data_IF_802431384476
#
_entry.id   IF_802431384476
#
_cell.length_a   1.000
_cell.length_b   1.000
_cell.length_c   1.000
_cell.angle_alpha   90.00
_cell.angle_beta   90.00
_cell.angle_gamma   90.00
#
_symmetry.space_group_name_H-M   'P 1'
#
loop_
_entity.id
_entity.type
_entity.pdbx_description
1 polymer ?
#
# COMPACT_ATOMS: atom_id res chain seq x y z
N UNK A 1 -11.30 4.65 28.95
CA UNK A 1 -10.75 4.13 27.60
C UNK A 1 -9.41 4.66 27.32
N UNK A 2 -8.78 3.99 26.76
CA UNK A 2 -7.91 4.20 26.56
C UNK A 2 -8.04 4.39 24.96
N UNK A 3 -7.00 5.20 23.95
CA UNK A 3 -7.03 5.76 22.86
C UNK A 3 -6.33 4.26 21.77
N UNK A 4 -5.67 3.44 22.31
CA UNK A 4 -5.59 2.36 21.70
C UNK A 4 -6.80 1.03 21.68
N UNK A 5 -7.22 1.33 22.79
CA UNK A 5 -8.59 0.44 22.87
C UNK A 5 -9.50 0.92 21.63
N UNK A 6 -10.05 1.58 21.36
CA UNK A 6 -10.97 3.05 20.68
C UNK A 6 -10.42 2.61 19.30
N UNK A 7 -9.14 2.31 19.07
CA UNK A 7 -8.39 2.26 17.97
C UNK A 7 -8.73 0.92 17.74
N UNK A 8 -8.43 -0.24 18.26
CA UNK A 8 -8.31 -1.45 18.32
C UNK A 8 -10.21 -1.82 17.73
N UNK A 9 -10.53 -1.75 18.87
CA UNK A 9 -12.44 -1.73 18.49
C UNK A 9 -12.56 -1.17 16.87
N UNK A 10 -12.10 0.12 16.69
CA UNK A 10 -12.44 0.11 15.29
C UNK A 10 -12.25 -0.86 14.24
N UNK A 11 -10.83 -1.43 14.36
CA UNK A 11 -10.00 -2.01 13.24
C UNK A 11 -10.72 -3.61 13.47
N UNK A 12 -11.20 -3.80 14.57
CA UNK A 12 -11.83 -4.96 14.72
C UNK A 12 -13.13 -4.87 13.70
N UNK A 13 -14.52 -4.05 14.17
CA UNK A 13 -15.41 -3.30 13.68
C UNK A 13 -14.90 -3.37 11.69
N UNK A 14 -14.18 -2.95 11.20
CA UNK A 14 -13.87 -2.68 9.70
C UNK A 14 -13.42 -3.93 9.34
N UNK A 15 -12.27 -4.79 10.04
CA UNK A 15 -12.14 -6.32 9.84
C UNK A 15 -13.56 -7.13 9.69
N UNK A 16 -14.49 -6.97 10.41
CA UNK A 16 -15.76 -8.01 10.78
C UNK A 16 -16.53 -7.18 9.41
N UNK A 17 -16.51 -6.75 9.03
CA UNK A 17 -17.57 -5.84 7.61
C UNK A 17 -16.74 -5.74 6.73
N UNK A 18 -15.55 -6.76 6.36
CA UNK A 18 -14.90 -7.02 5.14
C UNK A 18 -13.87 -6.20 4.96
N UNK A 19 -13.64 -4.76 5.61
CA UNK A 19 -12.95 -3.86 5.29
C UNK A 19 -11.15 -4.41 5.36
N UNK A 20 -10.19 -4.29 4.47
CA UNK A 20 -8.85 -4.47 4.97
C UNK A 20 -8.69 -3.02 5.84
N UNK A 21 -7.86 -3.43 6.40
CA UNK A 21 -6.93 -2.30 7.19
C UNK A 21 -5.93 -2.29 7.86
N UNK A 22 -5.21 -1.29 7.08
CA UNK A 22 -3.60 -1.38 7.28
C UNK A 22 -2.92 -1.04 8.46
N UNK A 23 -2.05 -1.95 8.90
CA UNK A 23 -1.28 -1.91 10.53
C UNK A 23 -0.57 -1.06 10.82
N UNK A 24 -0.15 -0.34 9.24
CA UNK A 24 0.71 0.82 10.11
C UNK A 24 0.02 1.96 9.68
N UNK A 25 0.84 2.97 10.17
CA UNK A 25 0.04 4.61 9.82
C UNK A 25 -0.40 4.87 8.40
N UNK A 26 -1.02 5.49 8.09
CA UNK A 26 -1.79 6.24 6.52
C UNK A 26 -1.63 7.34 5.61
N UNK A 27 -0.53 7.44 5.45
CA UNK A 27 0.51 9.12 5.53
C UNK A 27 -0.49 9.66 4.57
N UNK A 28 -1.46 10.77 4.39
CA UNK A 28 -2.05 11.36 2.98
C UNK A 28 -1.92 13.00 3.12
N UNK A 29 -0.19 13.25 3.98
CA UNK A 29 0.01 14.71 4.11
C UNK A 29 -0.65 14.74 6.02
N UNK A 30 -2.15 14.43 5.70
CA UNK A 30 -2.10 13.96 7.26
C UNK A 30 -2.63 12.71 7.64
N UNK A 31 -2.39 12.47 9.15
CA UNK A 31 -2.31 10.79 9.80
C UNK A 31 -3.99 10.56 10.31
N UNK A 32 -5.08 9.88 9.25
CA UNK A 32 -5.93 9.29 10.25
C UNK A 32 -5.48 8.16 11.06
N UNK A 33 -6.08 7.83 12.52
CA UNK A 33 -5.90 6.86 13.35
C UNK A 33 -5.88 5.54 12.76
N UNK A 34 -7.26 5.64 11.86
CA UNK A 34 -7.35 4.12 11.03
C UNK A 34 -8.49 4.27 10.18
N UNK A 35 -7.58 3.51 9.13
CA UNK A 35 -7.87 3.76 7.80
C UNK A 35 -8.85 1.94 7.65
N UNK A 36 -9.69 2.13 6.50
CA UNK A 36 -10.22 1.06 5.59
C UNK A 36 -10.45 1.19 4.47
N UNK A 37 -10.31 -0.08 3.39
CA UNK A 37 -10.26 -0.40 2.22
C UNK A 37 -11.36 -1.49 1.87
N UNK A 38 -12.31 -0.99 1.35
CA UNK A 38 -12.80 -2.39 0.54
C UNK A 38 -13.55 -1.96 -0.74
N UNK A 39 -12.84 -3.31 -1.92
CA UNK A 39 -14.02 -3.22 -3.36
C UNK A 39 -15.34 -3.53 -3.11
N UNK A 40 -16.38 -2.46 -3.34
CA UNK A 40 -17.62 -2.43 -3.01
C UNK A 40 -18.38 -3.49 -4.54
N UNK A 41 -17.84 -3.06 -5.81
CA UNK A 41 -17.74 -3.68 -7.28
C UNK A 41 -16.70 -3.79 -7.99
N UNK A 42 -16.55 -3.68 -9.14
CA UNK A 42 -15.40 -3.65 -10.34
C UNK A 42 -14.86 -2.34 -10.20
N UNK A 43 -15.35 -1.19 -10.11
CA UNK A 43 -14.73 -0.34 -10.16
C UNK A 43 -14.39 0.93 -9.34
N UNK A 44 -15.23 0.42 -8.00
CA UNK A 44 -15.49 1.38 -6.54
C UNK A 44 -14.92 0.88 -5.03
N UNK A 45 -13.98 1.49 -4.89
CA UNK A 45 -13.52 1.40 -3.79
C UNK A 45 -13.71 2.07 -2.20
N UNK A 46 -14.80 1.47 -1.51
CA UNK A 46 -15.29 2.38 -0.40
C UNK A 46 -13.79 2.17 0.85
N UNK A 47 -13.43 3.90 0.31
CA UNK A 47 -12.52 4.52 1.81
C UNK A 47 -13.03 4.99 2.72
N UNK A 48 -12.67 4.23 4.12
CA UNK A 48 -12.94 5.13 5.13
C UNK A 48 -11.88 5.59 6.16
N UNK A 49 -11.91 7.08 6.68
CA UNK A 49 -10.42 7.17 7.41
C UNK A 49 -11.54 7.66 9.10
N UNK A 50 -11.40 7.23 10.39
CA UNK A 50 -11.11 7.51 11.06
C UNK A 50 -9.87 7.78 12.10
N UNK A 51 -11.03 8.81 12.91
CA UNK A 51 -10.28 9.74 13.76
C UNK A 51 -10.67 9.33 15.21
N UNK A 52 -10.01 8.53 15.87
CA UNK A 52 -10.40 7.98 17.37
C UNK A 52 -9.94 9.10 18.37
N UNK A 53 -10.97 9.42 19.29
CA UNK A 53 -11.02 10.05 20.73
C UNK A 53 -10.85 9.64 21.78
N UNK A 54 -10.87 9.32 23.04
CA UNK A 54 -10.59 9.21 24.52
C UNK A 54 -11.79 9.79 25.08
N UNK A 55 -12.13 11.01 25.06
CA UNK A 55 -12.74 12.12 25.57
C UNK A 55 -14.52 11.80 25.60
N UNK A 56 -15.77 12.11 26.20
CA UNK A 56 -17.32 11.95 25.97
C UNK A 56 -17.85 13.02 25.99
N UNK A 57 -16.84 14.44 25.64
CA UNK A 57 -17.52 15.41 25.68
C UNK A 57 -18.17 16.05 24.44
N UNK A 58 -19.19 16.69 23.82
CA UNK A 58 -20.32 16.64 22.86
C UNK A 58 -19.18 17.99 22.13
N UNK A 59 -18.71 18.83 23.37
CA UNK A 59 -17.85 20.41 22.67
C UNK A 59 -16.82 19.57 22.00
N UNK A 60 -15.97 19.03 22.85
CA UNK A 60 -15.02 18.00 22.18
C UNK A 60 -15.03 17.47 21.06
N UNK A 61 -15.44 16.77 21.07
CA UNK A 61 -16.06 15.78 19.68
C UNK A 61 -16.26 17.20 18.42
N UNK A 62 -17.14 17.70 18.83
CA UNK A 62 -17.57 19.39 17.85
C UNK A 62 -16.34 19.66 17.55
N UNK A 63 -15.31 19.94 18.49
CA UNK A 63 -14.10 20.42 18.16
C UNK A 63 -12.98 19.90 17.07
N UNK A 64 -13.23 18.53 17.60
CA UNK A 64 -12.12 17.05 16.55
C UNK A 64 -12.95 17.60 15.38
N UNK A 65 -14.49 17.33 15.16
CA UNK A 65 -14.88 17.05 14.22
C UNK A 65 -14.43 18.63 12.86
N UNK A 66 -14.48 19.41 13.80
CA UNK A 66 -14.23 20.69 12.92
C UNK A 66 -12.68 21.02 11.95
N UNK A 67 -12.14 20.21 13.59
CA UNK A 67 -10.19 21.00 12.86
C UNK A 67 -9.43 19.76 12.67
N UNK A 68 -9.99 18.38 12.98
CA UNK A 68 -9.33 16.97 12.34
C UNK A 68 -10.09 16.43 11.36
N UNK A 69 -10.35 15.82 11.63
CA UNK A 69 -11.40 15.16 10.77
C UNK A 69 -12.18 15.91 9.17
N UNK A 70 -12.17 17.02 9.08
CA UNK A 70 -12.27 17.81 7.83
C UNK A 70 -11.10 17.76 7.23
N UNK A 71 -10.20 17.85 7.95
CA UNK A 71 -8.78 17.71 6.89
C UNK A 71 -8.75 16.01 6.37
N UNK A 72 -9.59 15.34 6.81
CA UNK A 72 -9.35 13.80 6.12
C UNK A 72 -10.59 13.59 5.17
N UNK A 73 -11.49 14.65 5.40
CA UNK A 73 -12.46 14.84 4.18
C UNK A 73 -12.35 15.64 2.46
N UNK A 74 -10.96 16.05 2.25
CA UNK A 74 -10.17 16.50 1.38
C UNK A 74 -9.78 15.38 0.68
N UNK A 75 -9.80 14.22 1.21
CA UNK A 75 -8.97 12.79 0.39
C UNK A 75 -9.79 11.60 0.58
N UNK A 76 -10.50 11.40 1.40
CA UNK A 76 -11.42 10.40 2.07
C UNK A 76 -12.82 10.97 1.85
N UNK A 77 -13.84 9.90 0.96
CA UNK A 77 -14.80 10.12 0.92
C UNK A 77 -15.84 9.64 2.63
N UNK A 78 -15.25 8.88 3.00
CA UNK A 78 -16.27 8.74 3.96
C UNK A 78 -15.33 8.84 5.47
N UNK A 79 -15.78 9.76 6.10
CA UNK A 79 -15.01 10.28 7.66
C UNK A 79 -15.63 10.00 8.76
N UNK A 80 -14.78 9.60 9.47
CA UNK A 80 -15.68 9.48 10.70
C UNK A 80 -15.06 9.77 12.10
N UNK A 81 -15.90 10.22 13.26
CA UNK A 81 -15.18 10.17 14.58
C UNK A 81 -15.36 8.66 15.52
N UNK A 82 -14.56 8.19 16.04
CA UNK A 82 -15.31 7.26 16.75
C UNK A 82 -14.62 7.64 18.17
N UNK A 83 -15.40 6.64 19.23
CA UNK A 83 -15.71 7.73 20.99
C UNK A 83 -16.00 6.71 21.50
N UNK A 84 -15.90 6.56 22.88
CA UNK A 84 -16.46 6.03 23.96
C UNK A 84 -17.46 6.28 24.09
N UNK A 85 -18.75 4.89 24.34
CA UNK A 85 -20.16 5.57 24.70
C UNK A 85 -20.72 6.65 25.28
N UNK A 86 -21.52 7.55 24.77
CA UNK A 86 -22.23 8.81 24.72
C UNK A 86 -23.64 9.20 25.04
N UNK A 87 -23.92 9.26 25.85
CA UNK A 87 -25.47 9.22 26.63
C UNK A 87 -26.09 9.92 25.56
N UNK A 88 -25.93 11.34 25.76
CA UNK A 88 -26.92 12.20 24.65
C UNK A 88 -26.30 12.35 23.37
N UNK A 89 -25.77 11.51 22.50
CA UNK A 89 -25.30 11.66 21.27
C UNK A 89 -26.16 11.53 20.09
N UNK A 90 -27.27 12.14 20.18
CA UNK A 90 -28.28 12.72 19.26
C UNK A 90 -28.84 14.29 19.26
N UNK A 91 -28.25 15.07 20.22
CA UNK A 91 -27.80 16.39 20.25
C UNK A 91 -26.48 16.56 19.39
N UNK A 92 -26.02 15.56 19.25
CA UNK A 92 -24.04 15.89 18.29
C UNK A 92 -24.98 15.65 16.45
N UNK A 93 -26.03 14.55 16.24
CA UNK A 93 -26.57 14.63 15.26
C UNK A 93 -26.86 15.38 14.18
N UNK A 94 -27.59 16.35 14.23
CA UNK A 94 -27.56 17.49 13.43
C UNK A 94 -25.85 18.33 12.85
N UNK A 95 -24.90 18.62 14.24
CA UNK A 95 -23.92 18.96 13.55
C UNK A 95 -23.27 18.06 12.88
N UNK A 96 -23.04 16.62 13.27
CA UNK A 96 -22.39 15.33 12.50
C UNK A 96 -22.96 15.61 11.26
N UNK A 97 -24.24 15.42 10.89
CA UNK A 97 -24.82 15.40 8.91
C UNK A 97 -24.68 16.48 8.65
N UNK A 98 -24.92 17.96 9.09
CA UNK A 98 -24.07 19.26 8.84
C UNK A 98 -22.81 19.09 7.97
N UNK A 99 -22.05 18.17 9.03
CA UNK A 99 -19.92 17.78 8.28
C UNK A 99 -20.07 16.86 7.68
N UNK A 100 -21.12 16.30 6.75
CA UNK A 100 -21.11 14.80 6.26
C UNK A 100 -19.88 13.97 7.48
N UNK A 101 -19.47 14.03 8.54
CA UNK A 101 -19.15 13.50 9.29
C UNK A 101 -20.02 11.99 10.07
N UNK A 102 -19.83 10.82 10.17
CA UNK A 102 -19.93 9.75 10.52
C UNK A 102 -19.61 9.48 12.11
N UNK A 103 -20.11 8.51 12.82
CA UNK A 103 -19.90 8.34 14.41
C UNK A 103 -19.87 6.79 14.74
N UNK A 104 -19.28 6.44 15.38
CA UNK A 104 -19.01 5.10 16.37
C UNK A 104 -19.24 5.20 17.70
N UNK A 105 -19.87 4.88 18.16
CA UNK A 105 -19.67 4.80 19.32
C UNK A 105 -19.09 3.42 20.00
N UNK A 106 -17.92 3.19 20.69
CA UNK A 106 -16.85 2.33 21.11
C UNK A 106 -17.72 1.77 22.60
N UNK A 107 -17.70 0.67 22.64
CA UNK A 107 -18.43 0.02 24.21
C UNK A 107 -17.16 -1.05 24.59
N UNK A 108 -16.45 -1.11 25.21
CA UNK A 108 -15.17 -2.38 25.37
C UNK A 108 -14.78 -2.52 23.98
N UNK A 109 -14.69 -3.50 23.89
CA UNK A 109 -13.85 -4.18 21.93
C UNK A 109 -14.83 -3.86 21.10
N UNK A 110 -16.31 -3.61 21.18
CA UNK A 110 -17.28 -3.44 19.97
C UNK A 110 -17.10 -1.63 19.60
N UNK A 111 -17.04 -2.02 18.41
CA UNK A 111 -18.09 -0.47 17.99
C UNK A 111 -18.73 -0.63 17.48
N UNK A 112 -19.95 0.48 17.50
CA UNK A 112 -21.03 0.65 16.88
C UNK A 112 -21.41 2.00 15.78
N UNK A 113 -21.64 1.41 14.73
CA UNK A 113 -21.96 3.06 13.89
C UNK A 113 -23.29 3.84 14.68
N UNK A 114 -23.46 4.88 14.74
CA UNK A 114 -24.66 5.77 15.25
C UNK A 114 -24.57 6.11 13.97
N UNK A 115 -24.48 7.53 13.46
CA UNK A 115 -24.32 7.99 12.12
C UNK A 115 -23.16 8.01 10.82
N UNK A 116 -24.02 7.49 9.80
CA UNK A 116 -23.14 7.43 8.92
C UNK A 116 -22.75 8.19 8.42
N UNK A 117 -21.61 8.42 7.90
CA UNK A 117 -20.70 9.51 6.93
C UNK A 117 -21.59 9.67 5.51
N UNK A 118 -21.03 10.83 4.87
CA UNK A 118 -21.55 11.08 3.47
C UNK A 118 -20.27 11.57 2.93
N UNK A 119 -20.60 11.51 1.50
CA UNK A 119 -19.05 12.04 0.50
C UNK A 119 -19.04 13.44 1.18
N UNK A 120 -18.51 14.62 1.51
CA UNK A 120 -17.87 15.57 1.87
C UNK A 120 -17.81 16.72 0.27
N UNK A 121 -18.72 17.69 0.46
CA UNK A 121 -18.31 18.66 -0.45
C UNK A 121 -16.92 18.86 -0.87
N UNK A 122 -16.18 19.18 -0.01
CA UNK A 122 -14.58 19.15 0.26
C UNK A 122 -13.50 18.38 -0.73
N UNK A 123 -14.38 17.25 -0.97
CA UNK A 123 -13.59 16.75 -1.26
C UNK A 123 -13.09 16.53 -2.44
N UNK A 124 -12.12 16.56 -2.69
CA UNK A 124 -10.50 17.13 -3.89
C UNK A 124 -10.26 15.51 -4.73
N UNK A 125 -10.97 15.65 -5.76
CA UNK A 125 -10.67 14.28 -6.48
C UNK A 125 -9.22 13.63 -6.90
N UNK A 126 -9.01 14.61 -7.10
CA UNK A 126 -7.45 14.19 -7.42
C UNK A 126 -6.57 13.71 -6.06
N UNK A 127 -6.91 14.95 -5.04
CA UNK A 127 -6.14 14.32 -3.73
C UNK A 127 -6.86 12.67 -3.42
N UNK A 128 -8.28 12.23 -3.29
CA UNK A 128 -8.87 10.97 -3.28
C UNK A 128 -7.93 10.06 -4.86
N UNK A 129 -7.99 10.63 -5.88
CA UNK A 129 -7.86 9.42 -6.54
C UNK A 129 -6.24 9.32 -6.25
N UNK A 130 -5.13 9.81 -6.30
CA UNK A 130 -3.48 9.14 -6.10
C UNK A 130 -3.30 9.47 -4.63
N UNK A 131 -3.97 10.35 -3.77
CA UNK A 131 -3.37 10.02 -2.47
C UNK A 131 -4.31 8.23 -1.98
N UNK A 132 -5.00 7.98 -2.20
CA UNK A 132 -6.34 7.07 -1.70
C UNK A 132 -6.52 5.92 -2.75
N UNK A 133 -7.35 6.42 -3.86
CA UNK A 133 -7.63 5.15 -4.05
C UNK A 133 -7.02 4.10 -4.98
N UNK A 134 -5.82 4.75 -5.38
CA UNK A 134 -5.00 4.08 -6.36
C UNK A 134 -3.68 3.25 -5.36
N UNK A 135 -3.57 3.43 -4.13
CA UNK A 135 -3.09 3.15 -2.85
C UNK A 135 -3.81 2.01 -2.92
N UNK A 136 -5.02 2.20 -2.49
CA UNK A 136 -5.85 1.11 -2.09
C UNK A 136 -6.63 0.27 -3.09
N UNK A 137 -5.94 0.21 -4.04
CA UNK A 137 -6.04 -0.58 -5.20
C UNK A 137 -5.14 -1.52 -5.35
N UNK A 138 -3.96 -0.90 -5.16
CA UNK A 138 -2.20 -1.75 -4.99
C UNK A 138 -2.41 -3.06 -4.08
N UNK A 139 -3.03 -1.99 -2.40
CA UNK A 139 -3.18 -3.05 -1.52
C UNK A 139 -4.14 -4.42 -1.72
N UNK A 140 -5.27 -3.74 -2.03
CA UNK A 140 -6.77 -4.77 -2.44
C UNK A 140 -6.15 -5.31 -3.07
N UNK A 141 -5.73 -5.08 -4.29
CA UNK A 141 -5.28 -6.52 -5.40
C UNK A 141 -4.12 -7.10 -4.88
N UNK A 142 -3.00 -6.44 -4.62
CA UNK A 142 -2.00 -7.47 -3.84
C UNK A 142 -2.56 -8.38 -3.57
N UNK A 143 -3.55 -8.48 -1.82
CA UNK A 143 -4.20 -9.02 -1.29
C UNK A 143 -5.04 -9.92 -1.85
N UNK A 144 -5.44 -9.92 -3.03
CA UNK A 144 -6.58 -10.95 -3.89
C UNK A 144 -5.73 -11.69 -4.51
N UNK A 145 -4.60 -11.67 -5.15
CA UNK A 145 -3.79 -12.09 -6.19
C UNK A 145 -2.42 -12.82 -5.55
N UNK A 146 -1.74 -12.52 -4.49
CA UNK A 146 -0.96 -12.50 -3.66
C UNK A 146 -1.18 -13.59 -2.19
N UNK A 147 -1.40 -12.67 -1.27
CA UNK A 147 -2.13 -12.90 0.09
C UNK A 147 -1.89 -11.22 0.58
N UNK A 148 -1.83 -11.96 2.24
CA UNK A 148 -1.92 -10.74 3.19
C UNK A 148 -0.53 -10.10 3.06
N UNK A 149 -0.50 -9.19 2.52
CA UNK A 149 0.58 -7.92 2.39
C UNK A 149 1.12 -7.36 3.99
N UNK A 150 2.87 -7.48 3.87
CA UNK A 150 3.22 -5.99 4.54
C UNK A 150 3.18 -4.95 3.63
N UNK A 151 2.47 -3.76 4.19
CA UNK A 151 2.62 -2.83 3.67
C UNK A 151 3.14 -1.50 4.26
N UNK A 152 3.99 -0.70 3.28
CA UNK A 152 4.73 0.83 3.75
C UNK A 152 4.67 1.65 2.79
N UNK A 153 3.39 2.82 3.47
CA UNK A 153 3.31 4.19 3.19
C UNK A 153 4.49 5.02 3.35
N UNK A 154 5.38 5.07 2.83
CA UNK A 154 6.53 6.25 3.15
C UNK A 154 6.40 7.65 3.15
N UNK A 155 5.98 8.05 1.93
CA UNK A 155 5.44 9.27 1.43
C UNK A 155 3.87 9.44 0.95
N UNK A 156 2.87 10.51 1.12
CA UNK A 156 1.48 10.76 0.53
C UNK A 156 1.72 10.14 -1.03
N UNK A 157 0.40 9.08 -1.11
CA UNK A 157 0.11 8.34 -2.22
C UNK A 157 1.38 7.04 -2.99
N UNK A 158 2.26 7.24 -2.14
CA UNK A 158 3.33 5.79 -2.00
C UNK A 158 3.12 4.66 -1.35
N UNK A 159 3.24 3.57 -2.00
CA UNK A 159 2.41 2.42 -1.42
C UNK A 159 4.12 1.33 -1.70
N UNK A 160 4.52 0.39 -0.95
CA UNK A 160 4.56 -0.91 -1.47
C UNK A 160 4.19 -2.19 -0.77
N UNK A 161 3.70 -2.87 -1.58
CA UNK A 161 3.67 -3.87 -0.92
C UNK A 161 4.02 -5.00 -0.96
N UNK A 162 4.96 -6.15 -0.28
CA UNK A 162 5.65 -7.59 -0.01
C UNK A 162 4.95 -8.32 0.99
N UNK A 163 5.98 -9.70 0.91
CA UNK A 163 5.76 -10.34 2.26
C UNK A 163 6.98 -10.85 2.59
N UNK A 164 6.90 -10.39 3.64
CA UNK A 164 8.22 -9.84 4.66
C UNK A 164 9.60 -11.02 4.93
N UNK A 165 9.43 -12.19 4.39
CA UNK A 165 10.20 -13.48 4.29
C UNK A 165 10.51 -13.93 3.03
N UNK A 166 9.82 -13.57 1.91
CA UNK A 166 10.10 -14.20 0.66
C UNK A 166 11.32 -13.76 0.36
N UNK A 167 12.20 -14.89 -0.61
CA UNK A 167 13.77 -15.00 -0.99
C UNK A 167 13.21 -13.76 -2.62
N UNK A 168 12.59 -14.45 -3.15
CA UNK A 168 12.34 -13.18 -4.36
C UNK A 168 10.83 -12.83 -4.21
N UNK A 169 10.51 -11.62 -3.77
CA UNK A 169 9.46 -11.43 -3.43
C UNK A 169 9.30 -10.70 -4.13
N UNK A 170 7.56 -11.09 -4.57
CA UNK A 170 6.91 -10.02 -5.34
C UNK A 170 6.59 -8.87 -4.39
N UNK A 171 7.21 -7.52 -5.62
CA UNK A 171 6.84 -6.28 -4.88
C UNK A 171 5.52 -5.65 -5.48
N UNK A 172 4.89 -4.81 -5.39
CA UNK A 172 3.92 -4.30 -6.01
C UNK A 172 4.31 -2.60 -5.64
N UNK A 173 4.62 -1.66 -5.83
CA UNK A 173 4.64 -0.27 -5.65
C UNK A 173 4.51 1.00 -6.58
N UNK A 174 4.87 1.74 -6.20
CA UNK A 174 4.68 3.03 -7.20
C UNK A 174 6.60 3.69 -7.20
N UNK A 175 6.30 4.02 -8.65
CA UNK A 175 8.12 4.84 -8.54
C UNK A 175 7.67 6.44 -8.61
N UNK A 176 9.03 6.94 -7.70
CA UNK A 176 8.74 8.08 -7.02
C UNK A 176 8.79 8.92 -8.17
N UNK A 177 9.10 8.95 -9.50
CA UNK A 177 9.53 9.88 -10.35
C UNK A 177 8.52 10.03 -11.29
N UNK A 178 7.36 8.78 -11.26
CA UNK A 178 6.20 8.65 -12.87
C UNK A 178 5.06 8.42 -11.78
N UNK A 179 5.14 7.74 -10.57
CA UNK A 179 4.23 7.56 -9.42
C UNK A 179 3.24 6.67 -10.55
N UNK A 180 4.16 5.60 -11.35
CA UNK A 180 3.10 4.82 -11.95
C UNK A 180 3.55 3.13 -10.98
N UNK A 181 2.49 2.91 -11.27
CA UNK A 181 2.71 1.67 -10.49
C UNK A 181 3.48 0.20 -11.06
N UNK A 182 4.28 -0.19 -10.91
CA UNK A 182 5.32 -1.46 -11.12
C UNK A 182 5.07 -2.37 -10.43
N UNK A 183 4.97 -3.79 -10.91
CA UNK A 183 5.26 -5.11 -10.25
C UNK A 183 5.88 -5.77 -10.74
N UNK A 184 6.64 -6.83 -9.91
CA UNK A 184 7.39 -7.93 -10.52
C UNK A 184 8.07 -8.23 -9.30
N UNK A 185 9.90 -8.83 -9.62
CA UNK A 185 10.50 -9.90 -7.93
C UNK A 185 11.11 -8.71 -7.84
N UNK A 186 11.57 -8.40 -5.87
CA UNK A 186 12.75 -8.15 -5.00
C UNK A 186 13.19 -8.91 -4.36
N UNK A 187 14.69 -9.30 -4.86
CA UNK A 187 15.80 -9.68 -3.90
C UNK A 187 16.22 -8.55 -3.02
N UNK A 188 16.25 -9.21 -2.08
CA UNK A 188 16.50 -8.13 -0.99
C UNK A 188 17.34 -8.92 0.13
N UNK A 189 17.95 -8.43 1.20
CA UNK A 189 18.50 -9.58 2.57
C UNK A 189 19.62 -10.50 1.67
N UNK A 190 20.56 -10.57 2.96
CA UNK A 190 21.66 -11.42 2.65
C UNK A 190 21.64 -12.66 1.92
N UNK A 191 20.56 -13.60 2.61
CA UNK A 191 20.30 -14.74 2.79
C UNK A 191 19.52 -14.91 1.37
N UNK A 192 18.77 -13.90 0.70
CA UNK A 192 17.98 -14.21 -0.55
C UNK A 192 18.99 -13.83 -2.04
N UNK A 193 19.98 -12.61 -1.70
CA UNK A 193 21.11 -12.36 -2.47
C UNK A 193 22.03 -13.78 -2.86
N UNK A 194 22.59 -13.84 -1.84
CA UNK A 194 23.27 -15.39 -1.76
C UNK A 194 22.82 -16.45 -2.69
N UNK A 195 21.34 -16.53 -3.13
CA UNK A 195 21.09 -17.21 -3.70
C UNK A 195 21.14 -17.05 -5.08
N UNK A 196 21.52 -15.82 -5.41
CA UNK A 196 21.53 -15.41 -6.61
C UNK A 196 23.04 -15.84 -7.43
N UNK A 197 23.96 -16.27 -6.40
CA UNK A 197 25.48 -16.88 -6.75
C UNK A 197 25.29 -18.32 -7.16
N UNK A 198 23.90 -18.99 -7.31
CA UNK A 198 23.84 -20.18 -7.73
C UNK A 198 23.04 -20.52 -8.77
N UNK A 199 22.59 -19.33 -8.98
CA UNK A 199 22.16 -19.37 -10.39
C UNK A 199 22.56 -19.31 -11.76
N UNK A 200 22.25 -20.86 -12.80
CA UNK A 200 23.08 -20.51 -14.13
C UNK A 200 22.93 -19.48 -14.56
N UNK A 201 23.80 -18.74 -14.91
CA UNK A 201 23.90 -17.56 -15.82
C UNK A 201 23.25 -17.39 -17.36
N UNK A 202 23.49 -19.00 -18.16
CA UNK A 202 23.04 -19.04 -19.25
C UNK A 202 21.62 -18.93 -18.98
N UNK A 203 20.89 -19.61 -17.55
CA UNK A 203 19.50 -20.15 -18.29
C UNK A 203 18.79 -18.97 -17.37
N UNK A 204 19.43 -18.37 -16.24
CA UNK A 204 19.26 -16.59 -16.57
C UNK A 204 19.03 -15.58 -17.02
N UNK A 205 19.61 -15.46 -18.16
CA UNK A 205 20.09 -14.77 -19.35
C UNK A 205 18.61 -14.97 -20.57
N UNK A 206 19.15 -16.32 -20.49
CA UNK A 206 17.27 -17.35 -21.44
C UNK A 206 16.40 -16.79 -21.01
N UNK A 207 15.69 -16.83 -19.83
CA UNK A 207 14.49 -16.59 -18.87
C UNK A 207 14.67 -14.68 -19.12
N UNK A 208 15.20 -13.97 -18.19
CA UNK A 208 15.57 -12.87 -18.81
C UNK A 208 15.26 -12.19 -20.25
N UNK A 209 15.99 -12.71 -21.33
CA UNK A 209 15.50 -12.57 -23.02
C UNK A 209 13.71 -12.75 -22.84
N UNK A 210 13.33 -14.17 -22.90
CA UNK A 210 12.37 -14.20 -22.76
C UNK A 210 10.80 -13.63 -22.70
N UNK A 211 11.09 -12.47 -21.82
CA UNK A 211 10.50 -11.58 -21.55
C UNK A 211 9.87 -10.38 -22.62
N UNK A 212 8.54 -9.72 -22.26
CA UNK A 212 8.45 -8.39 -22.92
C UNK A 212 9.19 -7.75 -22.90
N UNK A 213 9.35 -6.66 -24.08
CA UNK A 213 10.21 -5.37 -23.64
C UNK A 213 10.17 -4.24 -22.46
N UNK A 214 8.59 -4.37 -21.89
CA UNK A 214 8.27 -3.65 -20.99
C UNK A 214 8.94 -4.05 -19.42
N UNK A 215 9.74 -4.41 -19.60
CA UNK A 215 10.41 -5.25 -18.54
C UNK A 215 11.84 -4.63 -17.74
N UNK A 216 12.18 -4.41 -16.90
CA UNK A 216 13.14 -3.02 -16.58
C UNK A 216 13.57 -3.85 -15.43
N UNK A 217 14.92 -4.23 -15.39
CA UNK A 217 15.85 -4.54 -14.58
C UNK A 217 16.56 -3.39 -14.29
N UNK A 218 16.73 -3.13 -12.41
CA UNK A 218 17.56 -2.22 -11.80
C UNK A 218 18.34 -3.27 -10.61
N UNK A 219 19.60 -2.52 -10.42
CA UNK A 219 20.59 -2.69 -9.27
C UNK A 219 20.85 -2.29 -8.91
N UNK A 220 20.48 -2.22 -7.52
CA UNK A 220 21.05 -0.52 -6.54
C UNK A 220 22.40 -1.34 -5.24
N UNK A 221 22.84 -0.22 -5.22
CA UNK A 221 23.93 -0.50 -3.98
C UNK A 221 23.22 -0.18 -2.82
N UNK A 222 23.36 -0.45 -1.62
CA UNK A 222 22.52 0.14 -0.36
C UNK A 222 23.54 0.09 0.48
N UNK A 223 24.26 1.32 0.91
CA UNK A 223 25.07 1.23 2.48
C UNK A 223 24.69 1.23 3.43
N UNK A 224 23.55 1.95 3.47
CA UNK A 224 22.82 1.84 5.06
C UNK A 224 21.51 2.21 4.37
N UNK A 225 20.57 1.49 5.38
CA UNK A 225 18.79 1.39 5.64
C UNK A 225 18.08 2.44 6.35
N UNK A 226 19.62 2.61 7.22
CA UNK A 226 18.60 3.37 9.28
C UNK A 226 19.67 4.44 9.15
N UNK A 227 20.07 5.43 9.89
CA UNK A 227 18.56 6.31 10.10
C UNK A 227 17.52 6.66 8.75
N UNK A 228 18.29 6.40 7.76
CA UNK A 228 18.02 6.96 6.27
C UNK A 228 18.80 6.01 5.42
N UNK A 229 18.02 5.69 3.98
CA UNK A 229 18.22 4.49 3.47
C UNK A 229 19.11 5.49 2.47
N UNK A 230 20.35 5.16 1.97
CA UNK A 230 21.43 5.59 1.46
C UNK A 230 21.85 4.11 -0.03
N UNK A 231 21.49 4.88 -0.89
CA UNK A 231 21.26 4.31 -2.25
C UNK A 231 21.18 4.78 -3.66
N UNK A 232 22.57 3.52 -4.13
CA UNK A 232 23.24 4.56 -5.82
C UNK A 232 22.62 3.36 -6.91
N UNK A 233 22.02 4.55 -7.74
CA UNK A 233 21.97 2.52 -8.76
C UNK A 233 23.40 2.82 -9.83
N UNK A 234 23.55 0.87 -9.74
CA UNK A 234 24.52 0.43 -10.24
C UNK A 234 24.00 0.22 -11.88
N UNK A 235 22.68 -0.31 -11.65
CA UNK A 235 22.16 -0.60 -13.46
C UNK A 235 20.50 -0.18 -13.12
N UNK A 236 20.38 0.53 -14.82
CA UNK A 236 18.99 -0.01 -14.62
C UNK A 236 18.86 0.30 -16.14
N UNK A 237 17.82 -0.63 -16.72
CA UNK A 237 17.62 -0.65 -18.05
C UNK A 237 16.59 -1.77 -18.29
N UNK A 238 16.33 -1.91 -19.85
CA UNK A 238 15.12 -2.67 -20.60
C UNK A 238 15.94 -4.22 -20.69
N UNK A 239 15.20 -5.15 -20.06
CA UNK A 239 15.88 -6.82 -20.25
C UNK A 239 16.11 -7.00 -21.66
N UNK A 240 15.48 -6.39 -22.53
CA UNK A 240 15.63 -6.66 -24.07
C UNK A 240 17.27 -6.05 -24.36
N UNK A 241 18.11 -5.25 -23.73
CA UNK A 241 19.20 -4.21 -23.77
C UNK A 241 20.11 -5.27 -22.93
N UNK A 242 19.97 -6.13 -22.34
CA UNK A 242 20.97 -7.08 -21.96
C UNK A 242 21.75 -7.81 -22.36
N UNK A 243 23.09 -7.69 -22.86
CA UNK A 243 23.87 -8.56 -23.45
C UNK A 243 23.92 -10.46 -22.25
N UNK A 244 24.79 -11.22 -22.62
CA UNK A 244 24.86 -12.40 -21.37
C UNK A 244 26.28 -11.54 -20.83
N UNK A 245 26.74 -10.87 -21.17
CA UNK A 245 28.59 -10.13 -20.33
C UNK A 245 27.56 -9.24 -19.55
N UNK A 246 26.56 -8.99 -19.85
CA UNK A 246 25.73 -7.58 -18.48
C UNK A 246 24.58 -8.28 -17.46
N UNK A 247 24.23 -9.64 -17.90
CA UNK A 247 24.01 -10.45 -16.77
C UNK A 247 24.97 -11.46 -15.51
N UNK A 248 26.03 -11.41 -16.38
CA UNK A 248 27.25 -12.10 -15.76
C UNK A 248 27.57 -11.03 -14.69
N UNK A 249 27.89 -10.27 -15.39
CA UNK A 249 28.34 -9.04 -14.51
C UNK A 249 27.20 -8.44 -13.42
N UNK A 250 25.83 -8.39 -13.79
CA UNK A 250 25.48 -8.36 -12.99
C UNK A 250 25.18 -8.86 -11.48
N UNK A 251 25.41 -10.42 -11.66
CA UNK A 251 25.40 -11.71 -10.87
C UNK A 251 26.73 -11.66 -10.12
N UNK A 252 28.10 -11.24 -10.50
CA UNK A 252 29.32 -11.09 -10.07
C UNK A 252 29.18 -9.63 -8.77
N UNK A 253 28.55 -8.44 -9.51
CA UNK A 253 28.21 -7.39 -8.43
C UNK A 253 27.37 -8.28 -7.54
N UNK A 254 26.47 -8.47 -7.33
CA UNK A 254 25.58 -9.30 -6.33
C UNK A 254 26.28 -10.39 -5.15
N UNK A 255 27.18 -11.23 -6.06
CA UNK A 255 27.90 -11.68 -5.13
C UNK A 255 29.02 -11.09 -4.47
N UNK A 256 30.01 -10.00 -5.11
CA UNK A 256 30.71 -9.29 -4.53
C UNK A 256 30.54 -8.13 -3.20
N UNK A 257 29.06 -7.63 -3.40
CA UNK A 257 28.46 -6.75 -2.37
C UNK A 257 27.64 -7.04 -1.16
N UNK A 258 27.27 -8.70 -1.67
CA UNK A 258 26.64 -9.31 -0.73
C UNK A 258 25.44 -8.73 -0.92
N UNK A 259 24.35 -8.46 0.73
CA UNK A 259 22.91 -8.21 1.05
C UNK A 259 22.87 -6.35 0.80
N UNK A 260 24.20 -5.39 0.52
CA UNK A 260 23.82 -4.64 -0.07
C UNK A 260 24.04 -4.22 -1.82
N UNK A 261 22.72 -5.37 -1.86
CA UNK A 261 22.33 -5.28 -3.07
C UNK A 261 20.51 -5.24 -3.12
N UNK A 262 20.42 -4.32 -3.68
CA UNK A 262 18.72 -4.47 -3.96
C UNK A 262 18.57 -4.81 -5.49
N UNK A 263 18.15 -5.85 -6.45
CA UNK A 263 17.90 -6.59 -7.43
C UNK A 263 16.50 -6.36 -7.67
N UNK A 264 15.96 -5.86 -8.28
CA UNK A 264 14.58 -5.67 -8.97
C UNK A 264 14.45 -6.02 -10.20
N UNK A 265 13.71 -6.98 -10.64
CA UNK A 265 13.39 -6.64 -12.46
C UNK A 265 11.80 -7.04 -12.29
N UNK A 266 10.93 -6.01 -12.55
CA UNK A 266 9.51 -5.52 -12.79
C UNK A 266 9.15 -4.76 -13.99
N UNK A 267 7.80 -4.48 -14.01
CA UNK A 267 7.65 -3.68 -14.84
C UNK A 267 6.09 -2.97 -14.75
N UNK A 268 5.63 -2.17 -15.57
CA UNK A 268 5.19 -1.51 -15.56
C UNK A 268 3.32 -1.84 -15.60
N UNK A 269 2.49 -2.00 -14.09
CA UNK A 269 1.52 -2.37 -14.35
C UNK A 269 -0.44 -1.72 -14.95
N UNK A 270 0.23 -0.34 -14.18
CA UNK A 270 -0.73 0.44 -15.09
C UNK A 270 -0.28 2.17 -14.47
N UNK A 271 -0.66 2.84 -15.07
CA UNK A 271 -0.68 4.85 -14.63
C UNK A 271 -1.23 5.41 -13.45
N UNK A 272 -0.59 6.32 -12.81
CA UNK A 272 -1.41 6.80 -11.73
C UNK A 272 -2.79 7.15 -11.53
N UNK A 273 -2.89 7.51 -12.73
CA UNK A 273 -4.66 8.35 -13.35
C UNK A 273 -5.66 6.93 -13.66
N UNK A 274 -4.92 5.65 -13.65
CA UNK A 274 -5.64 4.88 -14.59
C UNK A 274 -6.72 4.10 -13.85
N UNK A 275 -7.74 4.57 -13.85
CA UNK A 275 -9.26 4.00 -13.00
C UNK A 275 -9.82 2.73 -13.76
N UNK A 276 -9.12 1.72 -13.34
CA UNK A 276 -9.11 0.49 -13.76
C UNK A 276 -10.30 -0.57 -13.18
N UNK A 277 -10.99 -1.44 -13.44
CA UNK A 277 -11.51 -2.47 -12.68
C UNK A 277 -11.02 -3.17 -11.99
N UNK A 278 -11.10 -3.45 -10.73
CA UNK A 278 -10.76 -4.70 -9.80
C UNK A 278 -10.23 -5.90 -10.92
N UNK A 279 -11.34 -6.58 -12.04
CA UNK A 279 -10.92 -7.70 -13.08
C UNK A 279 -9.49 -7.32 -13.47
N UNK A 280 -9.39 -6.48 -14.07
CA UNK A 280 -8.15 -5.96 -14.84
C UNK A 280 -7.00 -5.50 -14.14
N UNK A 281 -6.94 -4.98 -13.12
CA UNK A 281 -5.99 -4.85 -11.87
C UNK A 281 -5.70 -6.05 -11.56
N UNK A 282 -6.29 -7.23 -11.13
CA UNK A 282 -6.38 -8.45 -11.04
C UNK A 282 -5.19 -9.31 -12.11
N UNK A 283 -5.80 -9.06 -13.21
CA UNK A 283 -5.41 -9.79 -14.36
C UNK A 283 -3.57 -9.45 -14.84
N UNK A 284 -3.80 -8.06 -14.45
CA UNK A 284 -2.29 -7.66 -14.83
C UNK A 284 -1.39 -7.93 -14.06
N UNK A 285 -1.51 -7.96 -12.48
CA UNK A 285 -0.56 -8.80 -11.47
C UNK A 285 -0.39 -10.47 -11.76
N UNK A 286 -1.25 -10.99 -12.36
CA UNK A 286 -1.72 -12.27 -12.39
C UNK A 286 -0.50 -12.66 -13.70
N UNK A 287 -0.81 -12.03 -14.76
CA UNK A 287 0.02 -11.98 -16.31
C UNK A 287 1.51 -11.98 -15.51
N UNK A 288 2.12 -11.08 -14.67
CA UNK A 288 3.59 -10.60 -14.19
C UNK A 288 3.76 -11.94 -13.49
N UNK A 289 2.93 -12.40 -12.90
CA UNK A 289 2.91 -13.64 -11.85
C UNK A 289 3.78 -14.62 -12.73
N UNK A 290 2.92 -15.00 -13.57
CA UNK A 290 3.03 -16.13 -14.74
C UNK A 290 4.40 -15.92 -15.39
N UNK A 291 4.51 -15.02 -15.89
CA UNK A 291 5.87 -14.15 -16.73
C UNK A 291 6.96 -14.02 -15.89
N UNK A 292 7.15 -14.12 -14.49
CA UNK A 292 8.00 -14.32 -13.08
C UNK A 292 8.20 -15.30 -12.60
N UNK A 293 7.18 -16.38 -12.31
CA UNK A 293 7.64 -17.66 -11.75
C UNK A 293 8.79 -18.66 -12.00
N UNK A 294 8.98 -18.88 -13.54
CA UNK A 294 10.16 -19.42 -13.64
C UNK A 294 11.77 -18.57 -13.49
N UNK A 295 11.36 -17.49 -13.15
CA UNK A 295 12.73 -16.55 -12.78
C UNK A 295 12.73 -16.80 -11.00
N UNK A 296 11.77 -16.44 -10.55
CA UNK A 296 11.76 -16.41 -8.81
C UNK A 296 11.87 -17.65 -8.62
N UNK A 297 11.30 -19.33 -9.26
CA UNK A 297 11.53 -20.56 -9.01
C UNK A 297 13.69 -20.45 -8.92
N UNK A 298 13.68 -20.53 -10.29
CA UNK A 298 15.28 -20.24 -10.40
C UNK A 298 16.10 -19.57 -9.51
N UNK A 299 15.75 -18.46 -8.56
CA UNK A 299 16.16 -18.01 -7.39
C UNK A 299 15.97 -18.64 -5.96
N UNK A 300 15.03 -19.00 -6.35
CA UNK A 300 14.32 -20.05 -4.95
C UNK A 300 14.96 -21.24 -4.46
#
# INVERSE_FOLDING_TARGET
MKESEVRNAIKDYLRDNKYYVPEKEFNIGVRPDVVGFQWIDNFEIKSIAVECKTFVSSRLLIETALNQAREYQLAFPYVYLATPNLKNHRELEGVFRSLRIGLFMVDGAKAKEIFKADISPRLDYDDFLFKVRQVAAAILTYREVIGEPDVNIPYPGEVHCYIKEESANFLLSNYPKDRNYYFGICVEKKENVRKLERVSKDNFYKLIQALPEEYLIRLDYVDTYKPREVCWLVMGTRVQELSSEDIEGLLDYCKKKEWRTRFILWRKVWEEDEALSKREHKRRLEKVIEELTPIKELIG
#
